data_IF_596980358490
#
_entry.id   IF_596980358490
#
_cell.length_a   1.000
_cell.length_b   1.000
_cell.length_c   1.000
_cell.angle_alpha   90.00
_cell.angle_beta   90.00
_cell.angle_gamma   90.00
#
_symmetry.space_group_name_H-M   'P 1'
#
loop_
_entity.id
_entity.type
_entity.pdbx_description
1 polymer ?
#
# COMPACT_ATOMS: atom_id res chain seq x y z
N UNK A 1 86.01 -1.88 51.08
CA UNK A 1 84.98 -2.05 50.58
C UNK A 1 84.42 -2.92 51.34
N UNK A 2 82.88 -2.24 52.40
CA UNK A 2 82.45 -3.00 53.48
C UNK A 2 82.36 -1.92 54.73
N UNK A 3 82.41 -1.03 54.29
CA UNK A 3 82.75 0.36 55.68
C UNK A 3 81.48 0.96 55.16
N UNK A 4 80.54 1.85 56.65
CA UNK A 4 80.54 2.58 57.98
C UNK A 4 78.96 2.22 58.56
N UNK A 5 78.90 2.03 59.87
CA UNK A 5 79.12 1.67 61.29
C UNK A 5 78.32 2.38 62.19
N UNK A 6 78.85 1.40 63.75
CA UNK A 6 77.92 2.58 64.67
C UNK A 6 76.95 2.87 65.16
N UNK A 7 76.23 2.20 65.89
CA UNK A 7 75.99 2.16 67.39
C UNK A 7 75.70 3.39 68.30
N UNK A 8 74.26 3.92 68.82
CA UNK A 8 73.90 3.95 70.05
C UNK A 8 73.58 5.58 69.63
N UNK A 9 72.96 6.48 70.20
CA UNK A 9 72.47 6.36 71.88
C UNK A 9 70.68 7.19 72.47
N UNK A 10 70.13 6.89 73.06
CA UNK A 10 68.98 7.23 73.84
C UNK A 10 68.73 8.87 74.18
N UNK A 11 67.97 9.69 73.81
CA UNK A 11 67.16 10.43 74.49
C UNK A 11 67.95 11.77 74.03
N UNK A 12 66.47 12.37 72.94
CA UNK A 12 66.00 14.02 73.47
C UNK A 12 64.74 14.48 73.21
N UNK A 13 63.70 14.97 73.52
CA UNK A 13 62.82 15.82 72.60
C UNK A 13 62.94 17.12 72.88
N UNK A 14 62.11 18.37 72.68
CA UNK A 14 61.10 18.45 71.71
C UNK A 14 61.65 19.40 70.69
N UNK A 15 59.80 19.93 70.16
CA UNK A 15 60.11 20.98 68.88
C UNK A 15 59.32 20.84 67.62
N UNK A 16 58.06 21.60 67.85
CA UNK A 16 57.19 22.09 66.51
C UNK A 16 56.36 21.61 65.41
N UNK A 17 55.00 21.10 65.63
CA UNK A 17 54.05 21.43 65.07
C UNK A 17 53.52 21.42 63.48
N UNK A 18 52.70 20.72 63.01
CA UNK A 18 52.66 21.08 61.06
C UNK A 18 51.10 20.56 60.85
N UNK A 19 50.40 20.89 61.05
CA UNK A 19 48.93 20.73 60.82
C UNK A 19 48.19 19.57 60.02
N UNK A 20 47.42 19.11 61.02
CA UNK A 20 45.90 18.32 60.96
C UNK A 20 45.28 18.76 60.03
N UNK A 21 44.91 18.57 58.93
CA UNK A 21 43.96 19.44 57.69
C UNK A 21 42.44 19.49 58.03
N UNK A 22 41.94 19.87 58.47
CA UNK A 22 40.33 19.43 58.67
C UNK A 22 39.32 19.28 57.45
N UNK A 23 39.59 17.76 57.02
CA UNK A 23 38.92 17.43 55.50
C UNK A 23 37.17 16.99 56.50
N UNK A 24 36.25 17.65 56.48
CA UNK A 24 34.72 16.91 56.36
C UNK A 24 33.71 18.41 55.83
N UNK A 25 33.83 19.14 56.02
CA UNK A 25 32.40 20.13 56.46
C UNK A 25 31.95 20.49 54.29
N UNK A 26 33.20 21.04 53.74
CA UNK A 26 33.34 21.23 51.99
C UNK A 26 32.58 20.43 51.69
N UNK A 27 33.69 19.22 51.83
CA UNK A 27 33.41 18.08 50.96
C UNK A 27 32.23 17.17 51.42
N UNK A 28 31.68 16.74 52.11
CA UNK A 28 30.17 16.68 53.10
C UNK A 28 28.89 17.38 52.17
N UNK A 29 29.26 18.78 52.08
CA UNK A 29 28.39 19.20 51.59
C UNK A 29 28.66 19.45 49.78
N UNK A 30 29.19 19.63 49.37
CA UNK A 30 29.47 19.47 47.60
C UNK A 30 29.25 17.55 47.52
N UNK A 31 29.09 17.05 48.22
CA UNK A 31 28.45 15.13 48.16
C UNK A 31 27.16 15.33 48.27
N UNK A 32 26.55 16.77 49.21
CA UNK A 32 25.09 16.53 49.50
C UNK A 32 24.61 17.48 48.14
N UNK A 33 25.68 18.42 47.37
CA UNK A 33 24.85 18.69 46.58
C UNK A 33 24.98 18.03 45.56
N UNK A 34 26.13 17.71 45.25
CA UNK A 34 25.88 16.13 43.75
C UNK A 34 24.93 15.39 44.50
N UNK A 35 24.40 14.87 45.66
CA UNK A 35 23.61 13.58 45.63
C UNK A 35 22.33 14.84 45.50
N UNK A 36 21.72 15.49 45.59
CA UNK A 36 20.42 16.28 45.42
C UNK A 36 20.67 16.34 43.75
N UNK A 37 21.59 17.23 43.23
CA UNK A 37 21.09 17.16 41.61
C UNK A 37 21.33 15.99 40.71
N UNK A 38 21.95 14.50 40.84
CA UNK A 38 21.71 13.18 40.71
C UNK A 38 20.83 12.28 41.44
N UNK A 39 19.59 12.73 42.53
CA UNK A 39 18.35 12.17 42.97
C UNK A 39 17.31 12.93 42.69
N UNK A 40 17.32 14.09 42.00
CA UNK A 40 16.01 14.62 42.02
C UNK A 40 15.68 14.15 40.24
N UNK A 41 16.25 14.14 39.64
CA UNK A 41 15.84 13.76 37.91
C UNK A 41 15.58 12.06 37.99
N UNK A 42 15.00 11.06 38.83
CA UNK A 42 15.59 9.56 38.05
C UNK A 42 13.76 9.38 37.88
N UNK A 43 12.59 10.52 38.61
CA UNK A 43 11.36 10.08 38.08
C UNK A 43 11.22 10.90 36.52
N UNK A 44 11.66 9.53 35.29
CA UNK A 44 11.29 9.79 34.16
C UNK A 44 9.62 9.29 33.76
N UNK A 45 8.68 10.20 34.69
CA UNK A 45 7.21 10.48 34.19
C UNK A 45 6.75 11.61 34.53
N UNK A 46 5.89 11.76 33.69
CA UNK A 46 5.04 13.09 33.33
C UNK A 46 4.65 13.22 35.04
N UNK A 47 4.90 14.70 35.55
CA UNK A 47 4.39 15.05 36.83
C UNK A 47 3.92 16.26 36.42
N UNK A 48 3.96 17.49 36.00
CA UNK A 48 2.99 18.56 35.95
C UNK A 48 1.86 18.13 34.72
N UNK A 49 0.78 18.48 34.79
CA UNK A 49 -0.50 18.71 34.01
C UNK A 49 -0.07 18.96 32.70
N UNK A 50 1.33 20.21 32.23
CA UNK A 50 2.03 19.87 31.11
C UNK A 50 2.34 19.02 30.55
N UNK A 51 3.24 17.81 31.02
CA UNK A 51 3.19 16.93 30.82
C UNK A 51 2.42 16.08 30.04
N UNK A 52 1.15 15.64 30.57
CA UNK A 52 0.38 14.83 30.21
C UNK A 52 -0.59 15.92 28.94
N UNK A 53 -0.13 16.70 28.44
CA UNK A 53 -1.00 17.49 27.29
C UNK A 53 0.13 17.13 26.14
N UNK A 54 1.50 17.58 26.34
CA UNK A 54 2.56 16.80 25.71
C UNK A 54 2.48 15.48 25.68
N UNK A 55 2.21 14.33 26.27
CA UNK A 55 2.55 13.19 25.93
C UNK A 55 1.17 12.77 25.58
N UNK A 56 0.07 12.99 25.82
CA UNK A 56 -1.53 13.22 24.44
C UNK A 56 -1.07 13.88 23.22
N UNK A 57 -0.12 14.74 23.13
CA UNK A 57 -0.29 15.51 21.88
C UNK A 57 0.66 14.57 21.06
N UNK A 58 2.31 14.01 21.71
CA UNK A 58 2.82 12.92 21.62
C UNK A 58 1.93 11.89 20.80
N UNK A 59 0.83 11.30 21.55
CA UNK A 59 0.58 9.75 21.49
C UNK A 59 -0.62 10.07 20.07
N UNK A 60 -1.39 11.46 20.09
CA UNK A 60 -2.17 11.80 18.97
C UNK A 60 -1.35 12.14 17.68
N UNK A 61 -0.28 12.24 17.63
CA UNK A 61 0.07 12.47 16.25
C UNK A 61 1.45 11.06 16.09
N UNK A 62 1.86 10.00 17.35
CA UNK A 62 2.17 8.68 16.79
C UNK A 62 0.71 8.05 16.06
N UNK A 63 -0.33 8.00 16.46
CA UNK A 63 -1.42 7.35 16.18
C UNK A 63 -1.68 7.96 14.44
N UNK A 64 -2.05 9.22 14.51
CA UNK A 64 -2.29 9.61 13.11
C UNK A 64 -0.90 9.74 12.25
N UNK A 65 0.08 9.92 12.50
CA UNK A 65 1.22 8.98 11.59
C UNK A 65 0.93 7.30 11.44
N UNK A 66 0.86 6.46 12.38
CA UNK A 66 0.08 5.03 12.11
C UNK A 66 -0.54 5.10 11.30
N UNK A 67 -1.75 5.92 11.46
CA UNK A 67 -2.77 5.78 10.29
C UNK A 67 -2.61 6.26 8.54
N UNK A 68 -1.81 7.12 8.51
CA UNK A 68 -0.74 7.84 7.52
C UNK A 68 -0.35 6.67 6.23
N UNK A 69 0.71 5.70 7.43
CA UNK A 69 1.50 5.07 7.44
C UNK A 69 0.50 3.64 6.64
N UNK A 70 -0.47 3.47 7.55
CA UNK A 70 -1.66 2.21 7.46
C UNK A 70 -2.32 2.35 5.56
N UNK A 71 -2.72 3.98 5.52
CA UNK A 71 -3.36 3.92 4.62
C UNK A 71 -2.26 3.83 2.99
N UNK A 72 -0.85 4.58 3.22
CA UNK A 72 0.00 4.74 1.97
C UNK A 72 0.79 3.10 2.02
N UNK A 73 0.91 2.31 3.09
CA UNK A 73 1.64 1.04 2.74
C UNK A 73 0.50 0.16 2.19
N UNK A 74 -0.74 0.59 1.69
CA UNK A 74 -1.43 -0.37 1.19
C UNK A 74 -2.12 -1.67 2.23
N UNK A 75 -1.30 -1.80 4.01
CA UNK A 75 -1.57 -2.59 4.34
C UNK A 75 -3.40 -3.27 4.72
N UNK A 76 -4.25 -2.20 4.18
CA UNK A 76 -5.41 -2.62 4.35
C UNK A 76 -6.13 -2.96 3.32
N UNK A 77 -4.97 -3.56 1.73
CA UNK A 77 -5.58 -4.24 0.69
C UNK A 77 -6.57 -3.87 -0.11
N UNK A 78 -7.01 -4.60 -1.23
CA UNK A 78 -8.36 -3.82 -2.16
C UNK A 78 -9.67 -4.96 -1.40
N UNK A 79 -9.68 -4.48 0.09
CA UNK A 79 -10.86 -4.45 0.41
C UNK A 79 -11.72 -3.39 0.98
N UNK A 80 -13.01 -3.27 0.13
CA UNK A 80 -13.54 -2.75 0.70
C UNK A 80 -14.83 -2.38 1.85
N UNK A 81 -14.03 -3.18 2.74
CA UNK A 81 -15.16 -3.45 4.45
C UNK A 81 -14.41 -2.04 4.72
N UNK A 82 -13.46 -1.56 4.88
CA UNK A 82 -13.14 -0.05 5.51
C UNK A 82 -14.62 1.14 4.74
N UNK A 83 -14.51 0.99 3.28
CA UNK A 83 -15.33 2.06 2.52
C UNK A 83 -16.60 1.74 2.91
N UNK A 84 -17.17 0.05 3.03
CA UNK A 84 -18.46 -0.03 3.33
C UNK A 84 -18.90 0.45 4.60
N UNK A 85 -17.85 0.19 5.53
CA UNK A 85 -18.19 0.80 7.25
C UNK A 85 -18.28 2.10 7.50
N UNK A 86 -17.44 3.06 6.73
CA UNK A 86 -17.09 4.54 6.28
C UNK A 86 -18.41 4.87 5.79
N UNK A 87 -18.95 4.51 4.98
CA UNK A 87 -19.82 4.94 4.19
C UNK A 87 -21.76 5.00 4.94
N UNK A 88 -21.28 3.27 5.49
CA UNK A 88 -22.33 3.50 6.73
C UNK A 88 -22.57 4.81 8.32
N UNK A 89 -21.71 5.80 7.82
CA UNK A 89 -22.01 6.09 9.30
C UNK A 89 -22.48 7.92 8.70
N UNK A 90 -23.39 8.46 9.86
CA UNK A 90 -24.44 9.46 9.55
C UNK A 90 -23.44 11.09 9.13
N UNK A 91 -21.95 10.78 8.88
CA UNK A 91 -21.43 11.65 8.37
C UNK A 91 -20.94 11.99 6.63
N UNK A 92 -21.96 10.40 6.15
CA UNK A 92 -21.42 10.32 4.38
C UNK A 92 -23.06 10.24 4.73
N UNK A 93 -23.57 10.97 3.78
CA UNK A 93 -24.99 11.20 3.25
C UNK A 93 -25.36 10.30 1.93
N UNK A 94 -24.11 9.83 1.43
CA UNK A 94 -24.47 9.15 -0.02
C UNK A 94 -24.85 7.75 0.35
N UNK A 95 -25.30 7.14 -1.03
CA UNK A 95 -25.32 6.02 -1.26
C UNK A 95 -24.29 5.40 -0.65
N UNK A 96 -24.72 3.81 0.05
CA UNK A 96 -23.77 2.66 1.00
C UNK A 96 -22.79 2.49 -0.17
N UNK A 97 -21.98 2.23 0.28
CA UNK A 97 -20.23 2.00 -0.48
C UNK A 97 -20.93 0.55 -1.15
N UNK A 98 -21.01 -0.18 -2.20
CA UNK A 98 -21.28 -1.53 -2.41
C UNK A 98 -20.04 -2.47 -1.93
N UNK A 99 -20.34 -3.50 -0.50
CA UNK A 99 -19.43 -4.15 -0.84
C UNK A 99 -19.39 -5.79 -1.98
N UNK A 100 -17.73 -5.88 -2.20
CA UNK A 100 -17.48 -6.60 -2.74
C UNK A 100 -17.42 -8.15 -2.47
N UNK A 101 -17.63 -8.47 -1.91
CA UNK A 101 -18.34 -9.56 -0.78
C UNK A 101 -18.51 -11.01 -1.87
N UNK A 102 -17.75 -11.59 -1.58
CA UNK A 102 -17.83 -13.44 -1.94
C UNK A 102 -18.28 -13.64 -3.26
N UNK A 103 -18.83 -12.46 -4.44
CA UNK A 103 -19.24 -12.15 -5.62
C UNK A 103 -18.10 -12.15 -6.63
N UNK A 104 -17.82 -12.92 -7.66
CA UNK A 104 -17.22 -13.36 -8.65
C UNK A 104 -17.13 -12.11 -9.81
N UNK A 105 -16.07 -11.77 -9.97
CA UNK A 105 -16.39 -9.99 -10.86
C UNK A 105 -15.09 -9.73 -12.03
N UNK A 106 -15.17 -9.01 -12.89
CA UNK A 106 -14.30 -8.46 -14.29
C UNK A 106 -13.65 -7.60 -13.69
N UNK A 107 -12.24 -7.42 -13.41
CA UNK A 107 -11.72 -6.32 -12.73
C UNK A 107 -10.80 -5.88 -13.95
N UNK A 108 -10.95 -4.75 -14.90
CA UNK A 108 -10.40 -4.56 -16.11
C UNK A 108 -10.00 -3.03 -16.19
N UNK A 109 -9.00 -2.56 -16.46
CA UNK A 109 -8.42 -1.35 -16.67
C UNK A 109 -7.48 -0.92 -17.93
N UNK A 110 -7.54 0.37 -18.47
CA UNK A 110 -6.22 0.89 -19.29
C UNK A 110 -5.00 0.65 -18.34
N UNK A 111 -3.90 0.62 -18.95
CA UNK A 111 -3.00 1.18 -18.42
C UNK A 111 -2.09 1.65 -19.28
N UNK A 112 -1.82 3.41 -19.56
CA UNK A 112 -1.43 4.16 -20.86
C UNK A 112 -0.10 4.14 -20.68
N UNK A 113 0.62 3.54 -19.61
CA UNK A 113 2.37 3.66 -19.73
C UNK A 113 2.64 2.80 -20.50
N UNK A 114 2.24 1.55 -20.51
CA UNK A 114 2.48 0.36 -21.18
C UNK A 114 1.37 -0.09 -22.03
N UNK A 115 0.74 0.74 -22.75
CA UNK A 115 0.00 1.15 -23.78
C UNK A 115 -1.15 -0.43 -23.97
N UNK A 116 -2.11 -0.97 -23.18
CA UNK A 116 -2.55 -2.36 -22.39
C UNK A 116 -3.89 -2.10 -21.86
N UNK A 117 -4.69 -2.78 -22.17
CA UNK A 117 -5.81 -3.52 -20.73
C UNK A 117 -4.88 -4.55 -19.62
N UNK A 118 -5.32 -3.94 -18.71
CA UNK A 118 -5.02 -5.06 -17.81
C UNK A 118 -6.50 -5.91 -17.64
N UNK A 119 -6.68 -7.50 -17.46
CA UNK A 119 -7.73 -7.63 -17.12
C UNK A 119 -7.50 -9.10 -15.94
N UNK A 120 -8.28 -8.94 -14.93
CA UNK A 120 -8.33 -10.06 -14.04
C UNK A 120 -9.75 -10.44 -13.54
N UNK A 121 -9.93 -11.83 -13.77
CA UNK A 121 -11.16 -12.67 -12.76
C UNK A 121 -10.81 -12.12 -11.10
N UNK A 122 -11.77 -12.12 -10.40
CA UNK A 122 -11.45 -12.05 -9.11
C UNK A 122 -12.59 -12.39 -8.12
N UNK A 123 -12.24 -12.72 -7.24
CA UNK A 123 -13.00 -13.90 -6.50
C UNK A 123 -13.81 -14.88 -7.42
N UNK A 124 -12.83 -15.82 -8.21
CA UNK A 124 -13.50 -17.31 -9.07
C UNK A 124 -13.56 -17.94 -8.32
N UNK A 125 -14.18 -19.24 -8.12
CA UNK A 125 -14.88 -20.33 -7.75
C UNK A 125 -13.20 -21.06 -7.72
N UNK A 126 -13.15 -22.21 -6.76
CA UNK A 126 -12.00 -23.21 -7.50
C UNK A 126 -12.04 -24.05 -8.40
N UNK A 127 -11.56 -24.17 -9.21
CA UNK A 127 -11.47 -24.26 -10.58
C UNK A 127 -10.47 -24.00 -12.11
N UNK A 128 -10.46 -24.13 -12.92
CA UNK A 128 -9.65 -23.56 -13.98
C UNK A 128 -10.48 -22.60 -14.84
N UNK A 129 -9.97 -21.39 -15.04
CA UNK A 129 -10.25 -20.17 -15.38
C UNK A 129 -10.31 -19.94 -16.72
N UNK A 130 -10.91 -19.93 -17.76
CA UNK A 130 -10.70 -19.77 -19.05
C UNK A 130 -11.12 -18.08 -19.10
N UNK A 131 -10.46 -17.24 -19.95
CA UNK A 131 -10.53 -15.92 -20.01
C UNK A 131 -10.89 -16.20 -21.45
N UNK A 132 -12.01 -15.65 -21.80
CA UNK A 132 -12.01 -15.48 -23.71
C UNK A 132 -12.53 -13.48 -23.66
N UNK A 133 -11.79 -13.55 -24.85
CA UNK A 133 -12.16 -11.43 -25.01
C UNK A 133 -11.84 -11.67 -26.35
N UNK A 134 -13.03 -11.04 -26.78
CA UNK A 134 -13.26 -10.16 -28.06
C UNK A 134 -13.19 -8.76 -28.26
N UNK A 135 -12.47 -8.13 -29.32
CA UNK A 135 -12.68 -6.66 -29.71
C UNK A 135 -12.76 -6.66 -31.15
N UNK A 136 -14.47 -5.68 -30.99
CA UNK A 136 -14.82 -5.18 -31.98
C UNK A 136 -14.39 -3.05 -32.34
N UNK A 137 -13.80 -3.21 -33.15
CA UNK A 137 -14.24 -1.62 -34.20
C UNK A 137 -15.57 -0.86 -34.28
N UNK A 138 -15.90 -0.03 -33.71
CA UNK A 138 -16.75 0.54 -33.88
C UNK A 138 -16.96 2.35 -35.04
N UNK A 139 -15.90 2.94 -34.64
CA UNK A 139 -16.17 4.39 -34.81
C UNK A 139 -14.30 4.78 -35.15
N UNK A 140 -14.22 5.24 -36.51
CA UNK A 140 -12.54 5.68 -36.54
C UNK A 140 -11.47 4.72 -36.29
N UNK A 141 -12.04 3.28 -35.87
CA UNK A 141 -10.56 2.52 -35.74
C UNK A 141 -11.11 1.25 -36.91
N UNK A 142 -9.79 0.18 -36.41
CA UNK A 142 -9.72 -0.90 -37.90
C UNK A 142 -9.84 -1.97 -36.77
N UNK A 143 -10.66 -3.07 -37.11
CA UNK A 143 -10.74 -4.42 -36.01
C UNK A 143 -9.42 -4.76 -36.05
N UNK A 144 -8.42 -5.07 -34.87
CA UNK A 144 -6.94 -5.31 -34.55
C UNK A 144 -7.21 -7.08 -34.78
N UNK A 145 -6.00 -7.01 -35.02
CA UNK A 145 -5.62 -8.84 -35.47
C UNK A 145 -4.30 -8.97 -34.52
N UNK A 146 -4.43 -10.25 -33.50
CA UNK A 146 -5.74 -10.94 -33.29
C UNK A 146 -7.11 -10.38 -32.63
N UNK A 147 -8.29 -10.44 -33.23
CA UNK A 147 -9.44 -9.60 -32.76
C UNK A 147 -9.88 -10.53 -31.82
N UNK A 148 -9.51 -11.72 -31.01
CA UNK A 148 -10.00 -12.53 -30.34
C UNK A 148 -8.84 -13.11 -29.44
N UNK A 149 -9.22 -13.96 -28.24
CA UNK A 149 -7.81 -14.97 -27.86
C UNK A 149 -8.96 -15.42 -26.46
N UNK A 150 -8.25 -16.57 -26.28
CA UNK A 150 -8.30 -17.51 -25.23
C UNK A 150 -7.53 -17.51 -24.23
N UNK A 151 -7.32 -17.56 -23.33
CA UNK A 151 -6.17 -17.60 -22.07
C UNK A 151 -6.90 -18.55 -21.27
N UNK A 152 -6.32 -19.68 -20.77
CA UNK A 152 -6.58 -20.82 -19.57
C UNK A 152 -5.85 -19.88 -18.19
N UNK A 153 -6.24 -18.34 -18.60
CA UNK A 153 -5.58 -18.05 -16.90
C UNK A 153 -6.34 -17.00 -16.13
N UNK A 154 -6.20 -16.94 -15.39
CA UNK A 154 -7.31 -15.30 -14.62
C UNK A 154 -7.48 -14.23 -14.90
N UNK A 155 -5.91 -14.13 -15.70
CA UNK A 155 -5.78 -12.68 -15.75
C UNK A 155 -4.97 -12.53 -17.19
N UNK A 156 -5.55 -11.66 -18.26
CA UNK A 156 -4.57 -11.13 -19.56
C UNK A 156 -4.12 -9.31 -19.38
N UNK A 157 -3.22 -9.28 -20.19
CA UNK A 157 -3.43 -8.05 -20.56
C UNK A 157 -2.82 -7.82 -22.08
N UNK A 158 -4.12 -6.81 -22.75
CA UNK A 158 -4.08 -6.64 -24.24
C UNK A 158 -3.22 -5.52 -24.52
N UNK A 159 -2.67 -5.72 -25.25
CA UNK A 159 -1.31 -4.36 -25.96
C UNK A 159 -2.45 -4.05 -26.76
N UNK A 160 -2.37 -2.47 -27.22
CA UNK A 160 -2.81 -1.83 -27.63
C UNK A 160 -2.14 -0.85 -28.77
N UNK A 161 -0.89 -1.07 -28.78
CA UNK A 161 0.00 0.26 -29.12
C UNK A 161 0.12 0.03 -30.76
N UNK A 162 0.18 -1.63 -31.17
CA UNK A 162 -0.25 -1.42 -32.91
C UNK A 162 -1.75 -1.05 -33.17
N UNK A 163 -2.22 -0.78 -31.99
CA UNK A 163 -3.82 -0.67 -32.60
C UNK A 163 -4.32 1.21 -33.31
N UNK A 164 -5.14 1.25 -34.21
CA UNK A 164 -5.14 2.80 -34.79
C UNK A 164 -6.00 3.29 -33.67
N UNK A 165 -6.04 4.99 -33.76
CA UNK A 165 -6.51 5.76 -33.68
C UNK A 165 -8.22 5.67 -33.61
N UNK A 166 -8.90 5.58 -32.52
CA UNK A 166 -10.67 5.50 -33.00
C UNK A 166 -11.05 4.74 -31.49
N UNK A 167 -12.96 4.41 -31.75
CA UNK A 167 -13.26 3.65 -30.92
C UNK A 167 -13.27 2.37 -30.81
N UNK A 168 -12.84 1.41 -29.77
CA UNK A 168 -13.05 0.13 -29.55
C UNK A 168 -14.31 -0.48 -28.54
N UNK A 169 -14.91 -1.68 -28.62
CA UNK A 169 -15.73 -2.61 -27.60
C UNK A 169 -14.62 -3.42 -27.63
N UNK A 170 -14.46 -3.43 -26.17
CA UNK A 170 -13.99 -4.91 -25.45
C UNK A 170 -15.10 -5.65 -24.68
N UNK A 171 -15.11 -6.74 -25.19
CA UNK A 171 -16.44 -8.23 -24.61
C UNK A 171 -15.19 -8.99 -24.29
N UNK A 172 -15.38 -9.03 -22.70
CA UNK A 172 -14.16 -9.96 -21.56
C UNK A 172 -15.79 -11.25 -20.82
N UNK A 173 -15.27 -12.18 -21.61
CA UNK A 173 -16.15 -13.52 -20.56
C UNK A 173 -15.57 -14.44 -19.74
N UNK A 174 -15.97 -14.68 -18.46
CA UNK A 174 -14.74 -16.10 -17.81
C UNK A 174 -15.50 -17.17 -17.50
N UNK A 175 -15.16 -17.64 -17.67
CA UNK A 175 -16.13 -19.45 -17.60
C UNK A 175 -14.88 -20.11 -16.81
N UNK A 176 -15.59 -20.87 -15.42
CA UNK A 176 -14.76 -21.85 -14.78
C UNK A 176 -14.99 -23.23 -15.03
N UNK A 177 -13.90 -24.05 -15.14
CA UNK A 177 -13.78 -25.48 -15.43
C UNK A 177 -13.75 -26.36 -14.10
N UNK A 178 -13.75 -27.61 -14.29
CA UNK A 178 -13.86 -28.47 -13.11
C UNK A 178 -11.92 -28.72 -13.50
N UNK A 179 -11.33 -28.74 -11.98
CA UNK A 179 -10.08 -28.99 -11.50
C UNK A 179 -9.85 -30.67 -12.50
N UNK A 180 -8.60 -31.04 -13.62
CA UNK A 180 -8.66 -32.09 -14.49
C UNK A 180 -9.93 -31.89 -15.86
N UNK A 181 -10.45 -30.95 -16.45
CA UNK A 181 -11.66 -31.22 -17.55
C UNK A 181 -10.35 -31.35 -18.88
N UNK A 182 -10.73 -32.13 -19.67
CA UNK A 182 -9.77 -31.65 -21.15
C UNK A 182 -10.38 -29.71 -21.85
N UNK A 183 -9.33 -28.88 -21.52
CA UNK A 183 -9.25 -27.74 -22.16
C UNK A 183 -9.29 -27.57 -23.45
N UNK A 184 -9.27 -28.84 -23.99
CA UNK A 184 -9.13 -28.89 -25.57
C UNK A 184 -10.28 -29.41 -26.66
N UNK A 185 -11.13 -29.67 -25.51
CA UNK A 185 -12.69 -30.53 -25.84
C UNK A 185 -13.58 -29.96 -24.54
N UNK A 186 -13.75 -28.60 -24.05
CA UNK A 186 -14.42 -28.17 -23.59
C UNK A 186 -15.92 -28.48 -23.81
N UNK A 187 -16.66 -28.95 -22.81
CA UNK A 187 -18.36 -28.71 -22.51
C UNK A 187 -18.99 -28.39 -21.78
N UNK A 188 -20.13 -27.47 -21.82
CA UNK A 188 -20.93 -26.85 -20.85
C UNK A 188 -20.74 -27.98 -19.40
N UNK A 189 -21.04 -29.21 -19.33
CA UNK A 189 -20.74 -30.38 -18.41
C UNK A 189 -19.94 -30.10 -17.66
N UNK A 190 -19.03 -29.83 -17.81
CA UNK A 190 -17.46 -29.55 -17.48
C UNK A 190 -16.80 -28.36 -16.35
N UNK A 191 -18.35 -27.44 -16.64
CA UNK A 191 -18.29 -26.22 -15.86
C UNK A 191 -18.07 -26.67 -14.10
N UNK A 192 -17.87 -25.26 -13.31
CA UNK A 192 -18.12 -25.86 -12.09
C UNK A 192 -19.68 -25.50 -11.60
N UNK A 193 -19.88 -26.59 -11.18
CA UNK A 193 -21.22 -26.69 -10.34
C UNK A 193 -21.29 -25.64 -10.09
N UNK A 194 -22.74 -24.58 -10.11
CA UNK A 194 -23.18 -22.90 -9.30
C UNK A 194 -22.19 -21.90 -9.40
N UNK A 195 -21.45 -22.13 -11.08
CA UNK A 195 -21.08 -20.55 -11.29
C UNK A 195 -21.30 -20.56 -12.77
N UNK A 196 -22.06 -19.14 -12.85
CA UNK A 196 -22.53 -18.54 -13.70
C UNK A 196 -21.24 -18.15 -14.61
N UNK A 197 -21.72 -17.96 -15.85
CA UNK A 197 -20.98 -17.33 -16.96
C UNK A 197 -20.60 -15.58 -16.79
N UNK A 198 -19.39 -14.84 -16.15
CA UNK A 198 -19.44 -13.59 -15.85
C UNK A 198 -18.59 -12.99 -17.31
N UNK A 199 -19.31 -12.36 -17.68
CA UNK A 199 -19.14 -10.97 -18.93
C UNK A 199 -19.62 -9.73 -18.36
N UNK A 200 -18.27 -8.76 -18.84
CA UNK A 200 -18.23 -7.46 -19.29
C UNK A 200 -18.29 -6.75 -20.14
N UNK A 201 -18.29 -5.78 -20.94
CA UNK A 201 -18.62 -4.97 -21.95
C UNK A 201 -18.08 -4.26 -21.73
N UNK A 202 -16.80 -3.68 -22.09
CA UNK A 202 -15.90 -1.91 -22.06
C UNK A 202 -15.84 -1.37 -22.98
N UNK A 203 -16.67 -0.23 -23.78
CA UNK A 203 -16.36 0.79 -24.72
C UNK A 203 -14.87 1.79 -24.25
N UNK A 204 -14.29 1.79 -25.06
CA UNK A 204 -12.92 2.46 -25.28
C UNK A 204 -12.50 3.42 -26.56
N UNK A 205 -11.80 4.69 -26.10
CA UNK A 205 -11.07 5.46 -27.25
C UNK A 205 -9.79 5.58 -27.21
N UNK A 206 -9.28 4.80 -27.97
CA UNK A 206 -7.76 5.68 -28.34
C UNK A 206 -7.25 6.43 -29.36
N UNK A 207 -6.95 7.75 -28.65
CA UNK A 207 -6.77 9.04 -29.11
C UNK A 207 -5.35 9.23 -28.93
N UNK A 208 -4.63 9.66 -30.10
CA UNK A 208 -3.81 10.23 -30.51
C UNK A 208 -3.41 11.75 -29.99
N UNK A 209 -2.67 12.35 -28.90
CA UNK A 209 -2.51 13.87 -28.61
C UNK A 209 -0.71 14.36 -29.03
N UNK A 210 -0.93 14.89 -29.72
CA UNK A 210 0.46 15.51 -30.24
C UNK A 210 1.19 16.24 -29.04
N UNK A 211 2.53 15.81 -28.48
CA UNK A 211 3.34 17.15 -27.84
C UNK A 211 3.24 18.08 -28.16
N UNK A 212 2.97 19.34 -27.20
CA UNK A 212 2.71 20.82 -27.86
C UNK A 212 4.23 21.38 -27.46
N UNK A 213 5.59 20.26 -27.67
CA UNK A 213 7.11 20.65 -27.98
C UNK A 213 7.18 19.84 -28.75
N UNK A 214 6.51 19.09 -29.98
CA UNK A 214 6.72 18.75 -31.18
C UNK A 214 6.95 19.41 -32.20
N UNK A 215 7.49 20.75 -32.16
CA UNK A 215 7.94 21.70 -32.98
C UNK A 215 8.98 21.75 -32.80
N UNK A 216 9.82 21.07 -32.10
CA UNK A 216 11.44 21.07 -31.28
C UNK A 216 11.91 20.17 -32.47
N UNK A 217 12.77 20.13 -33.72
CA UNK A 217 13.37 19.37 -34.71
C UNK A 217 14.26 18.53 -33.52
N UNK A 218 14.45 18.10 -32.16
CA UNK A 218 15.28 17.36 -31.24
C UNK A 218 14.38 16.62 -30.10
N UNK A 219 12.59 16.98 -30.05
CA UNK A 219 11.90 16.56 -29.33
C UNK A 219 10.93 15.16 -30.23
N UNK A 220 11.04 14.33 -29.95
CA UNK A 220 10.19 13.15 -30.39
C UNK A 220 8.72 13.22 -29.89
N UNK A 221 7.81 12.90 -31.07
CA UNK A 221 6.15 13.68 -30.84
C UNK A 221 5.77 11.84 -29.96
N UNK A 222 6.30 12.36 -28.51
CA UNK A 222 5.71 11.14 -27.57
C UNK A 222 4.44 11.25 -27.59
N UNK A 223 3.95 9.95 -28.03
CA UNK A 223 2.40 10.25 -28.38
C UNK A 223 1.60 9.76 -27.13
N UNK A 224 0.96 10.46 -26.23
CA UNK A 224 0.03 10.17 -25.42
C UNK A 224 -1.06 9.75 -25.75
N UNK A 225 -1.27 8.24 -25.63
CA UNK A 225 -2.42 7.75 -25.72
C UNK A 225 -3.36 7.78 -24.79
N UNK A 226 -4.69 8.85 -25.11
CA UNK A 226 -5.57 9.00 -23.49
C UNK A 226 -7.12 7.80 -23.96
N UNK A 227 -7.01 6.91 -23.10
CA UNK A 227 -8.34 6.42 -22.76
C UNK A 227 -9.46 7.11 -21.94
N UNK A 228 -10.24 7.35 -22.65
CA UNK A 228 -11.64 7.59 -21.84
C UNK A 228 -12.68 6.56 -21.73
N UNK A 229 -12.52 6.01 -20.56
CA UNK A 229 -14.04 4.93 -20.19
C UNK A 229 -14.63 5.88 -19.97
N UNK A 230 -15.98 4.70 -20.66
CA UNK A 230 -17.53 5.54 -20.18
C UNK A 230 -18.11 4.34 -20.52
N UNK A 231 -19.48 4.62 -19.69
CA UNK A 231 -20.10 3.26 -19.84
C UNK A 231 -19.91 1.98 -19.30
N UNK A 232 -19.85 1.53 -18.20
CA UNK A 232 -19.93 0.19 -17.87
C UNK A 232 -21.89 -0.23 -17.51
N UNK A 233 -21.35 -0.65 -18.92
CA UNK A 233 -22.85 -1.41 -19.20
C UNK A 233 -23.41 -2.27 -18.00
N UNK A 234 -24.17 -2.10 -16.92
CA UNK A 234 -24.79 -2.89 -15.62
C UNK A 234 -26.01 -3.51 -16.76
N UNK A 235 -25.38 -5.00 -17.18
CA UNK A 235 -26.39 -6.08 -17.42
C UNK A 235 -27.38 -6.48 -16.26
N UNK A 236 -28.54 -5.76 -15.85
CA UNK A 236 -29.70 -5.79 -14.95
C UNK A 236 -30.37 -7.15 -15.16
N UNK A 237 -29.69 -8.04 -15.12
CA UNK A 237 -30.51 -9.27 -15.50
C UNK A 237 -31.33 -9.43 -14.27
N UNK A 238 -33.01 -9.25 -15.14
CA UNK A 238 -34.14 -9.73 -14.66
C UNK A 238 -34.87 -9.69 -12.98
N UNK A 239 -35.27 -8.57 -13.37
CA UNK A 239 -37.07 -8.55 -12.92
C UNK A 239 -38.17 -7.44 -13.44
N UNK A 240 -38.74 -7.73 -14.30
CA UNK A 240 -40.38 -7.83 -14.20
C UNK A 240 -41.14 -8.20 -15.17
N UNK A 241 -42.29 -8.64 -14.91
CA UNK A 241 -43.73 -8.83 -16.17
C UNK A 241 -43.88 -9.49 -16.81
N UNK A 242 -43.77 -11.03 -16.70
CA UNK A 242 -44.98 -11.21 -17.03
C UNK A 242 -45.84 -11.82 -15.21
#
# INVERSE_FOLDING_TARGET
MGSEDIVSDIETTPVEVGDSKPIDKVSKELAAIRKRRNTDSKNRFPSAIEDWTLLAGLGYGALYALLLFGMSSGVFGESTALDHWASDTVLDAGDQCEEVLDTPWIHAYPDNDVEAVKISGRNLAEGIPVLNWTVTASDGGETPTPSQGEINKKSVKIEYDDWKTGTYELVITIDMYVMGSDMDFKNESDRVNGTERIDKTLEFEISTSKNALSFLPFVDSEVKRKQQSWKMVLALAGLLLI
#
